data_IF_314077629570
#
_entry.id   IF_314077629570
#
_cell.length_a   1.000
_cell.length_b   1.000
_cell.length_c   1.000
_cell.angle_alpha   90.00
_cell.angle_beta   90.00
_cell.angle_gamma   90.00
#
_symmetry.space_group_name_H-M   'P 1'
#
loop_
_entity.id
_entity.type
_entity.pdbx_description
1 polymer ?
#
# COMPACT_ATOMS: atom_id res chain seq x y z
N UNK A 1 35.01 11.03 -6.90
CA UNK A 1 35.83 9.55 -6.39
C UNK A 1 35.03 8.57 -6.99
N UNK A 2 35.29 7.65 -7.12
CA UNK A 2 34.78 6.23 -7.94
C UNK A 2 34.43 5.29 -7.33
N UNK A 3 33.21 4.65 -7.28
CA UNK A 3 33.07 3.52 -6.95
C UNK A 3 33.09 2.16 -7.94
N UNK A 4 33.19 0.54 -7.17
CA UNK A 4 32.94 -0.21 -8.41
C UNK A 4 31.55 -0.78 -8.38
N UNK A 5 31.39 -1.62 -9.77
CA UNK A 5 30.24 -2.27 -9.89
C UNK A 5 29.90 -2.85 -8.44
N UNK A 6 30.19 -3.70 -7.55
CA UNK A 6 30.03 -4.20 -6.98
C UNK A 6 29.28 -2.84 -5.61
N UNK A 7 30.13 -2.55 -5.24
CA UNK A 7 29.55 -1.35 -4.19
C UNK A 7 28.28 -0.37 -5.20
N UNK A 8 28.10 -0.61 -6.66
CA UNK A 8 27.07 0.53 -6.89
C UNK A 8 25.67 -0.64 -6.91
N UNK A 9 25.75 -1.92 -7.18
CA UNK A 9 24.91 -3.18 -6.98
C UNK A 9 24.56 -3.15 -5.21
N UNK A 10 25.06 -3.01 -4.62
CA UNK A 10 24.82 -3.00 -2.65
C UNK A 10 24.29 -1.82 -2.96
N UNK A 11 24.62 -0.58 -3.18
CA UNK A 11 23.92 0.49 -3.40
C UNK A 11 22.68 0.80 -3.32
N UNK A 12 22.15 0.49 -4.48
CA UNK A 12 21.06 0.21 -5.83
C UNK A 12 20.16 -1.01 -5.38
N UNK A 13 20.06 -2.16 -4.64
CA UNK A 13 19.79 -3.33 -4.37
C UNK A 13 19.69 -3.83 -6.03
N UNK A 14 20.50 -4.10 -6.71
CA UNK A 14 20.51 -4.58 -7.62
C UNK A 14 21.81 -5.71 -8.15
N UNK A 15 21.60 -6.66 -9.49
CA UNK A 15 22.76 -7.76 -9.64
C UNK A 15 23.54 -6.75 -10.33
N UNK A 16 24.98 -6.81 -9.76
CA UNK A 16 26.20 -6.85 -10.71
C UNK A 16 26.14 -6.58 -11.90
N UNK A 17 25.21 -7.77 -12.77
CA UNK A 17 25.27 -7.89 -14.23
C UNK A 17 24.14 -6.58 -14.59
N UNK A 18 23.07 -6.24 -13.78
CA UNK A 18 22.23 -5.19 -14.14
C UNK A 18 23.15 -3.95 -14.39
N UNK A 19 24.04 -3.87 -13.34
CA UNK A 19 24.93 -2.34 -13.13
C UNK A 19 25.94 -2.16 -14.44
N UNK A 20 26.45 -3.78 -14.46
CA UNK A 20 27.39 -3.20 -16.13
C UNK A 20 26.60 -3.19 -17.24
N UNK A 21 24.93 -3.57 -17.06
CA UNK A 21 24.35 -3.47 -18.37
C UNK A 21 24.16 -1.23 -18.20
N UNK A 22 23.64 -1.34 -17.15
CA UNK A 22 23.41 -0.12 -17.31
C UNK A 22 24.93 0.82 -17.64
N UNK A 23 25.74 0.66 -17.42
CA UNK A 23 26.99 1.59 -17.59
C UNK A 23 27.57 1.12 -19.56
N UNK A 24 26.92 -0.26 -20.11
CA UNK A 24 26.83 0.13 -20.97
C UNK A 24 26.25 0.32 -22.71
N UNK A 25 24.80 0.53 -21.42
CA UNK A 25 23.89 1.58 -22.08
C UNK A 25 23.63 3.08 -22.17
N UNK A 26 25.07 3.35 -21.19
CA UNK A 26 25.04 4.82 -21.04
C UNK A 26 24.66 5.41 -19.95
N UNK A 27 23.41 4.54 -19.04
CA UNK A 27 22.37 5.09 -18.37
C UNK A 27 22.83 5.54 -17.37
N UNK A 28 24.33 5.63 -16.91
CA UNK A 28 24.83 5.97 -15.88
C UNK A 28 25.67 7.37 -16.53
N UNK A 29 25.66 8.58 -15.80
CA UNK A 29 26.34 9.58 -16.61
C UNK A 29 27.52 9.95 -15.56
N UNK A 30 28.98 9.83 -16.62
CA UNK A 30 29.97 9.82 -15.82
C UNK A 30 30.37 8.69 -15.98
N UNK A 31 30.21 7.42 -15.96
CA UNK A 31 30.44 6.15 -15.97
C UNK A 31 31.55 6.00 -17.00
N UNK A 32 32.59 5.28 -16.84
CA UNK A 32 33.61 5.15 -17.82
C UNK A 32 34.10 3.73 -17.62
N UNK A 33 35.00 2.71 -18.81
CA UNK A 33 35.52 2.06 -18.48
C UNK A 33 36.79 1.82 -18.37
N UNK A 34 37.72 1.38 -16.75
CA UNK A 34 38.78 1.40 -17.41
C UNK A 34 39.01 0.17 -16.87
N UNK A 35 39.94 -0.08 -18.30
CA UNK A 35 40.28 -1.66 -18.61
C UNK A 35 38.97 -2.56 -18.45
N UNK A 36 39.49 -3.36 -17.44
CA UNK A 36 38.27 -4.49 -17.33
C UNK A 36 37.04 -3.83 -16.25
N UNK A 37 37.01 -3.12 -15.82
CA UNK A 37 36.48 -2.50 -14.80
C UNK A 37 35.40 -1.12 -14.88
N UNK A 38 34.57 -1.14 -14.77
CA UNK A 38 33.55 0.31 -14.77
C UNK A 38 34.18 1.35 -13.49
N UNK A 39 34.01 2.13 -13.58
CA UNK A 39 34.49 3.37 -12.62
C UNK A 39 32.90 3.81 -12.98
N UNK A 40 32.46 4.38 -11.86
CA UNK A 40 31.40 4.59 -11.85
C UNK A 40 30.76 5.81 -10.79
N UNK A 41 30.57 7.01 -10.99
CA UNK A 41 30.98 8.36 -9.97
C UNK A 41 30.03 7.88 -8.63
N UNK A 42 30.32 8.28 -7.23
CA UNK A 42 29.87 7.85 -6.29
C UNK A 42 28.85 8.26 -6.01
N UNK A 43 28.91 9.45 -6.21
CA UNK A 43 26.95 10.09 -6.52
C UNK A 43 26.25 9.65 -7.04
N UNK A 44 26.74 8.96 -8.36
CA UNK A 44 25.12 8.31 -9.43
C UNK A 44 24.44 7.99 -8.35
N UNK A 45 23.35 8.21 -8.85
CA UNK A 45 21.89 7.41 -8.37
C UNK A 45 21.68 6.20 -9.37
N UNK A 46 20.66 5.30 -8.80
CA UNK A 46 20.09 4.33 -9.73
C UNK A 46 19.56 5.10 -10.85
N UNK A 47 19.36 4.75 -11.99
CA UNK A 47 18.94 5.13 -13.19
C UNK A 47 17.00 3.97 -13.09
N UNK A 48 16.48 5.28 -13.32
CA UNK A 48 15.07 5.27 -13.49
C UNK A 48 15.16 3.47 -14.57
N UNK A 49 14.52 2.37 -14.18
CA UNK A 49 13.81 1.42 -15.02
C UNK A 49 13.15 2.24 -16.29
N UNK A 50 13.54 2.04 -17.66
CA UNK A 50 12.76 1.99 -18.54
C UNK A 50 11.47 1.83 -19.19
N UNK A 51 11.25 0.81 -18.17
CA UNK A 51 9.81 0.15 -18.55
C UNK A 51 8.79 0.94 -17.63
N UNK A 52 9.41 2.47 -16.88
CA UNK A 52 8.51 2.93 -16.19
C UNK A 52 8.76 4.17 -17.17
N UNK A 53 8.01 4.76 -17.71
CA UNK A 53 7.38 5.75 -18.58
C UNK A 53 6.65 6.66 -17.71
N UNK A 54 7.30 7.05 -16.55
CA UNK A 54 6.70 8.06 -15.16
C UNK A 54 8.13 9.00 -15.37
N UNK A 55 8.52 9.37 -15.91
CA UNK A 55 9.60 10.84 -15.53
C UNK A 55 9.12 12.59 -14.38
N UNK A 56 7.77 12.50 -14.44
CA UNK A 56 7.48 13.05 -13.77
C UNK A 56 6.61 12.39 -12.74
N UNK A 57 6.46 13.34 -11.68
CA UNK A 57 5.53 12.85 -10.36
C UNK A 57 4.30 12.99 -10.96
N UNK A 58 3.32 11.87 -10.37
CA UNK A 58 1.69 12.10 -10.40
C UNK A 58 1.13 12.96 -10.09
N UNK A 59 1.69 13.57 -8.98
CA UNK A 59 1.27 14.56 -7.24
C UNK A 59 0.58 15.74 -8.30
N UNK A 60 1.43 16.31 -8.97
CA UNK A 60 0.74 17.83 -9.77
C UNK A 60 -0.73 17.43 -10.37
N UNK A 61 -0.80 16.10 -11.10
CA UNK A 61 -1.93 15.96 -11.72
C UNK A 61 -3.33 15.58 -10.72
N UNK A 62 -2.84 14.47 -9.58
CA UNK A 62 -3.84 14.83 -8.44
C UNK A 62 -3.98 15.46 -7.25
N UNK A 63 -3.25 16.48 -7.61
CA UNK A 63 -3.89 18.06 -7.21
C UNK A 63 -4.85 18.84 -7.96
N UNK A 64 -4.21 18.75 -9.20
CA UNK A 64 -5.08 19.64 -9.76
C UNK A 64 -6.54 19.05 -10.00
N UNK A 65 -6.70 17.50 -9.88
CA UNK A 65 -7.56 16.95 -10.17
C UNK A 65 -8.49 16.90 -8.46
N UNK A 66 -7.70 17.74 -7.72
CA UNK A 66 -8.27 17.30 -6.06
C UNK A 66 -8.88 18.60 -6.48
N UNK A 67 -8.47 20.22 -6.96
CA UNK A 67 -8.82 21.21 -6.81
C UNK A 67 -9.81 21.46 -7.91
N UNK A 68 -10.10 20.77 -9.10
CA UNK A 68 -11.02 20.42 -9.59
C UNK A 68 -12.21 19.93 -9.02
N UNK A 69 -12.08 19.08 -8.15
CA UNK A 69 -13.14 18.46 -7.00
C UNK A 69 -13.94 19.26 -6.03
N UNK A 70 -13.16 20.24 -5.68
CA UNK A 70 -13.23 21.23 -4.30
C UNK A 70 -14.29 22.29 -5.35
N UNK A 71 -14.19 22.89 -6.63
CA UNK A 71 -14.69 23.75 -6.97
C UNK A 71 -16.70 23.12 -7.04
N UNK A 72 -16.86 21.91 -7.15
CA UNK A 72 -17.77 20.60 -7.06
C UNK A 72 -18.03 20.62 -6.27
N UNK A 73 -17.86 21.09 -5.12
CA UNK A 73 -18.61 21.24 -3.46
C UNK A 73 -19.08 22.60 -3.20
N UNK A 74 -20.37 22.33 -2.59
CA UNK A 74 -20.81 21.10 -1.60
C UNK A 74 -21.82 19.70 -2.35
N UNK A 75 -21.34 18.70 -2.53
CA UNK A 75 -22.81 17.64 -2.80
C UNK A 75 -23.86 17.36 -2.12
N UNK A 76 -24.63 17.20 -2.81
CA UNK A 76 -25.92 16.88 -1.73
C UNK A 76 -25.86 15.78 -1.00
N UNK A 77 -26.54 15.51 0.15
CA UNK A 77 -26.80 14.05 0.89
C UNK A 77 -26.85 12.96 -0.07
N UNK A 78 -28.33 12.99 -1.09
CA UNK A 78 -28.37 12.00 -2.32
C UNK A 78 -26.98 11.23 -2.41
N UNK A 79 -26.36 12.41 -3.44
CA UNK A 79 -25.05 12.40 -4.28
C UNK A 79 -23.98 11.90 -3.33
N UNK A 80 -24.06 12.31 -2.30
CA UNK A 80 -22.96 12.00 -1.36
C UNK A 80 -22.95 10.27 -0.94
N UNK A 81 -24.24 9.50 -0.66
CA UNK A 81 -25.03 8.67 -0.54
C UNK A 81 -24.33 7.32 -1.54
N UNK A 82 -25.34 7.82 -2.74
CA UNK A 82 -24.75 7.15 -3.89
C UNK A 82 -23.01 6.50 -4.11
N UNK A 83 -22.68 7.98 -3.75
CA UNK A 83 -21.09 8.02 -4.28
C UNK A 83 -20.29 6.78 -3.29
N UNK A 84 -21.16 7.07 -1.63
CA UNK A 84 -20.06 6.31 -0.69
C UNK A 84 -20.85 4.98 -0.86
N UNK A 85 -21.64 4.73 -1.13
CA UNK A 85 -22.38 3.33 -2.05
C UNK A 85 -22.11 2.79 -2.79
N UNK A 86 -22.00 3.16 -3.67
CA UNK A 86 -20.62 2.95 -5.01
C UNK A 86 -19.22 2.51 -4.90
N UNK A 87 -18.63 3.24 -4.26
CA UNK A 87 -17.29 3.48 -3.27
C UNK A 87 -16.93 2.32 -2.84
N UNK A 88 -18.13 2.13 -1.67
CA UNK A 88 -17.90 0.56 -0.64
C UNK A 88 -17.77 -0.46 -1.30
N UNK A 89 -19.20 -0.71 -2.74
CA UNK A 89 -18.95 -2.10 -3.27
C UNK A 89 -18.07 -2.37 -3.75
N UNK A 90 -17.32 -1.70 -4.50
CA UNK A 90 -16.42 -1.43 -5.43
C UNK A 90 -15.09 -1.78 -4.94
N UNK A 91 -15.09 -0.74 -3.28
CA UNK A 91 -13.37 -1.40 -2.54
C UNK A 91 -13.38 -2.41 -1.69
N UNK A 92 -14.46 -3.32 -1.47
CA UNK A 92 -14.99 -4.23 -0.39
C UNK A 92 -14.62 -5.44 -1.42
N UNK A 93 -15.40 -5.17 -2.99
CA UNK A 93 -15.02 -6.29 -3.79
C UNK A 93 -13.60 -6.38 -4.06
N UNK A 94 -12.71 -5.18 -4.77
CA UNK A 94 -11.75 -5.66 -4.94
C UNK A 94 -10.59 -5.76 -4.22
N UNK A 95 -10.78 -4.72 -2.78
CA UNK A 95 -9.94 -5.63 -1.77
C UNK A 95 -9.76 -7.19 -1.21
N UNK A 96 -10.90 -7.66 -1.33
CA UNK A 96 -10.81 -9.17 -0.92
C UNK A 96 -10.76 -9.93 -2.25
N UNK A 97 -11.48 -9.63 -3.15
CA UNK A 97 -10.27 -10.58 -4.40
C UNK A 97 -9.01 -10.52 -4.24
N UNK A 98 -8.38 -9.59 -4.17
CA UNK A 98 -6.67 -9.76 -3.72
C UNK A 98 -6.49 -10.68 -3.42
N UNK A 99 -7.30 -11.04 -2.07
CA UNK A 99 -6.69 -11.91 -0.60
C UNK A 99 -7.43 -13.00 -1.44
N UNK A 100 -7.87 -13.52 -2.52
CA UNK A 100 -8.60 -14.30 -3.05
C UNK A 100 -10.09 -14.69 -2.66
N UNK A 101 -10.94 -14.14 -2.39
CA UNK A 101 -12.22 -13.71 -2.09
C UNK A 101 -12.73 -14.07 -3.57
N UNK A 102 -13.71 -15.07 -3.59
CA UNK A 102 -14.20 -15.43 -5.32
C UNK A 102 -15.64 -14.90 -5.30
N UNK A 103 -16.34 -14.03 -4.46
CA UNK A 103 -17.67 -13.15 -4.50
C UNK A 103 -17.39 -12.08 -5.75
N UNK A 104 -18.15 -12.31 -7.09
CA UNK A 104 -18.63 -11.14 -8.13
C UNK A 104 -18.53 -10.02 -7.57
N UNK A 105 -18.63 -9.09 -8.24
CA UNK A 105 -19.10 -7.52 -7.63
C UNK A 105 -20.60 -7.49 -7.43
N UNK A 106 -21.69 -8.07 -8.57
CA UNK A 106 -22.89 -8.47 -8.12
C UNK A 106 -23.26 -9.25 -6.50
N UNK A 107 -22.47 -10.68 -6.75
CA UNK A 107 -22.70 -11.08 -5.69
C UNK A 107 -22.21 -9.77 -4.10
N UNK A 108 -21.16 -9.38 -3.85
CA UNK A 108 -20.76 -8.66 -3.30
C UNK A 108 -21.67 -7.60 -2.87
N UNK A 109 -22.40 -6.95 -3.54
CA UNK A 109 -23.44 -6.00 -3.31
C UNK A 109 -24.73 -6.47 -2.48
N UNK A 110 -25.17 -7.72 -3.18
CA UNK A 110 -25.97 -9.12 -2.85
C UNK A 110 -25.77 -9.12 -1.23
N UNK A 111 -24.60 -9.35 -1.32
CA UNK A 111 -24.07 -9.72 0.13
C UNK A 111 -24.03 -8.51 1.40
N UNK A 112 -23.33 -7.30 1.02
CA UNK A 112 -23.63 -5.86 1.56
C UNK A 112 -25.28 -5.70 2.05
N UNK A 113 -26.26 -5.85 1.30
CA UNK A 113 -27.84 -6.04 1.65
C UNK A 113 -28.11 -7.23 2.08
N UNK A 114 -27.12 -7.81 2.86
CA UNK A 114 -27.70 -8.81 3.59
C UNK A 114 -28.44 -9.94 3.18
N UNK A 115 -28.34 -10.50 1.34
CA UNK A 115 -28.59 -11.58 1.44
C UNK A 115 -27.55 -12.66 1.42
N UNK A 116 -28.05 -14.05 0.89
CA UNK A 116 -26.66 -14.42 1.24
C UNK A 116 -26.50 -15.37 -0.33
N UNK A 117 -25.39 -15.86 -1.10
CA UNK A 117 -25.09 -16.44 -2.40
C UNK A 117 -24.73 -17.51 -2.19
N UNK A 118 -24.98 -18.73 -2.89
CA UNK A 118 -25.09 -19.90 -3.11
C UNK A 118 -24.11 -20.43 -3.79
N UNK A 119 -23.48 -21.24 -2.74
CA UNK A 119 -21.93 -21.71 -2.99
C UNK A 119 -21.27 -21.19 -2.66
N UNK A 120 -21.12 -20.10 -1.96
CA UNK A 120 -20.23 -19.39 -1.81
C UNK A 120 -19.93 -19.47 -0.33
N UNK A 121 -19.06 -19.93 0.26
CA UNK A 121 -18.52 -19.59 1.79
C UNK A 121 -19.28 -19.06 2.83
N UNK A 122 -19.24 -19.26 4.28
CA UNK A 122 -19.60 -18.10 4.55
C UNK A 122 -18.42 -17.51 5.06
N UNK A 123 -16.99 -18.25 5.12
CA UNK A 123 -15.79 -17.16 5.27
C UNK A 123 -16.05 -16.28 4.35
N UNK A 124 -16.14 -16.39 2.93
CA UNK A 124 -16.04 -15.05 2.46
C UNK A 124 -17.21 -13.56 2.65
N UNK A 125 -18.24 -14.43 2.75
CA UNK A 125 -19.44 -13.56 3.28
C UNK A 125 -19.24 -12.63 4.48
N UNK A 126 -18.41 -13.49 5.55
CA UNK A 126 -18.24 -12.82 6.50
C UNK A 126 -16.74 -11.82 6.62
N UNK A 127 -15.60 -12.23 4.95
CA UNK A 127 -14.73 -11.22 4.69
C UNK A 127 -15.39 -9.84 4.15
N UNK A 128 -16.52 -10.00 3.15
CA UNK A 128 -17.08 -9.23 2.97
C UNK A 128 -18.00 -7.85 3.87
N UNK A 129 -18.81 -8.72 5.12
CA UNK A 129 -19.65 -8.23 6.25
C UNK A 129 -18.21 -7.07 7.15
N UNK A 130 -17.15 -7.97 7.01
CA UNK A 130 -16.25 -7.26 8.20
C UNK A 130 -15.62 -6.07 7.22
N UNK A 131 -15.08 -6.26 5.96
CA UNK A 131 -14.99 -5.11 5.29
C UNK A 131 -15.51 -3.72 5.40
N UNK A 132 -16.96 -4.06 5.13
CA UNK A 132 -18.25 -3.18 5.33
C UNK A 132 -17.70 -2.22 6.63
N UNK A 133 -17.69 -3.06 7.77
CA UNK A 133 -17.70 -2.45 9.02
C UNK A 133 -16.74 -1.90 9.18
N UNK A 134 -15.67 -2.29 9.13
CA UNK A 134 -14.69 -1.40 9.18
C UNK A 134 -14.28 -0.40 7.90
N UNK A 135 -14.59 -0.28 7.02
CA UNK A 135 -15.03 0.90 6.39
C UNK A 135 -16.33 2.27 6.86
N UNK A 136 -17.15 2.06 7.40
CA UNK A 136 -17.95 2.26 8.44
C UNK A 136 -17.39 3.04 9.49
N UNK A 137 -16.55 1.93 10.29
CA UNK A 137 -15.61 2.78 11.23
C UNK A 137 -14.78 3.57 10.96
N UNK A 138 -13.92 3.33 9.56
CA UNK A 138 -13.14 3.93 9.48
C UNK A 138 -13.48 6.05 9.22
N UNK A 139 -14.79 5.79 8.17
CA UNK A 139 -15.79 7.14 7.91
C UNK A 139 -16.34 7.94 9.63
N UNK A 140 -16.62 6.98 10.21
CA UNK A 140 -16.76 7.60 11.93
C UNK A 140 -15.39 8.21 12.64
N UNK A 141 -14.68 7.45 12.24
CA UNK A 141 -13.33 8.12 12.35
C UNK A 141 -12.78 9.39 12.49
N UNK A 142 -12.85 9.29 10.77
CA UNK A 142 -12.53 10.41 10.04
C UNK A 142 -13.95 12.25 10.19
N UNK A 143 -14.72 11.60 10.19
CA UNK A 143 -16.15 12.64 10.95
C UNK A 143 -15.77 13.08 12.24
N UNK A 144 -15.21 12.19 13.19
CA UNK A 144 -14.76 12.86 14.61
C UNK A 144 -13.50 13.46 14.48
N UNK A 145 -12.38 13.79 13.29
CA UNK A 145 -11.46 14.14 13.37
C UNK A 145 -9.98 13.22 13.87
N UNK A 146 -10.41 12.04 14.37
CA UNK A 146 -9.54 11.37 15.17
C UNK A 146 -8.34 10.99 14.38
N UNK A 147 -7.27 11.21 15.45
CA UNK A 147 -5.51 10.57 15.22
C UNK A 147 -5.47 9.30 15.11
N UNK A 148 -5.40 8.44 13.72
CA UNK A 148 -4.75 7.40 14.07
C UNK A 148 -3.55 7.40 15.19
N UNK A 149 -4.15 5.77 15.87
CA UNK A 149 -2.82 5.21 17.09
C UNK A 149 -3.31 3.93 16.68
N UNK A 150 -2.33 2.91 17.68
CA UNK A 150 -2.19 1.57 17.67
C UNK A 150 -3.50 0.78 17.94
N UNK A 151 -4.37 1.43 18.51
CA UNK A 151 -5.51 1.20 19.01
C UNK A 151 -6.50 0.81 17.81
N UNK A 152 -6.44 2.32 17.54
CA UNK A 152 -7.28 2.29 15.94
C UNK A 152 -6.84 1.20 14.81
N UNK A 153 -6.10 1.23 14.68
CA UNK A 153 -5.24 0.20 14.15
C UNK A 153 -5.46 -1.19 14.38
N UNK A 154 -5.50 -1.58 15.58
CA UNK A 154 -6.06 -2.80 16.31
C UNK A 154 -7.69 -3.12 16.00
N UNK A 155 -8.11 -1.92 16.26
CA UNK A 155 -9.73 -1.82 16.05
C UNK A 155 -10.44 -2.22 15.06
N UNK A 156 -9.22 -1.91 13.58
CA UNK A 156 -9.54 -2.03 12.04
C UNK A 156 -9.38 -2.96 11.90
N UNK A 157 -8.18 -3.83 12.78
CA UNK A 157 -7.78 -5.39 12.47
C UNK A 157 -8.86 -6.41 12.78
N UNK A 158 -9.83 -5.81 14.11
CA UNK A 158 -10.34 -6.45 14.86
C UNK A 158 -12.07 -6.82 13.43
N UNK A 159 -12.29 -5.50 13.28
CA UNK A 159 -13.37 -5.70 12.21
C UNK A 159 -12.98 -6.24 10.61
N UNK A 160 -12.30 -6.26 10.17
CA UNK A 160 -11.81 -6.51 9.25
C UNK A 160 -11.79 -8.05 8.76
N UNK A 161 -11.06 -8.66 10.16
CA UNK A 161 -10.70 -10.28 10.08
C UNK A 161 -11.93 -10.90 11.38
N UNK A 162 -13.48 -10.83 10.33
CA UNK A 162 -14.53 -11.38 11.07
C UNK A 162 -14.61 -13.00 11.36
N UNK A 163 -13.85 -13.35 9.72
CA UNK A 163 -13.98 -14.81 10.01
C UNK A 163 -13.00 -15.52 11.54
N UNK A 164 -12.15 -14.56 11.70
CA UNK A 164 -11.40 -15.68 12.40
C UNK A 164 -10.81 -14.77 13.77
N UNK A 165 -11.92 -14.89 14.46
CA UNK A 165 -12.28 -14.59 15.92
C UNK A 165 -11.50 -14.71 17.05
N UNK A 166 -10.20 -15.45 16.86
CA UNK A 166 -9.08 -15.54 17.74
C UNK A 166 -8.21 -14.50 17.46
N UNK A 167 -8.04 -14.21 16.40
CA UNK A 167 -7.00 -13.65 15.90
C UNK A 167 -6.94 -11.87 16.03
N UNK A 168 -8.40 -11.66 16.10
CA UNK A 168 -9.00 -10.30 15.35
C UNK A 168 -8.08 -9.07 16.64
N UNK A 169 -7.70 -8.37 16.23
CA UNK A 169 -7.64 -6.82 17.26
C UNK A 169 -5.92 -7.28 18.05
N UNK A 170 -5.12 -7.94 17.66
CA UNK A 170 -4.00 -8.75 18.40
C UNK A 170 -2.51 -8.72 17.07
N UNK A 171 -1.45 -8.33 17.60
CA UNK A 171 -0.52 -8.74 17.21
C UNK A 171 -0.05 -10.58 17.01
N UNK A 172 0.29 -10.72 15.69
CA UNK A 172 1.04 -12.10 15.86
C UNK A 172 2.03 -12.94 16.74
N UNK A 173 1.89 -14.06 17.05
CA UNK A 173 2.14 -14.40 18.25
C UNK A 173 4.07 -15.77 17.47
N UNK A 174 3.41 -15.48 16.10
CA UNK A 174 4.22 -16.73 15.68
C UNK A 174 4.63 -15.86 14.67
N UNK A 175 6.40 -16.62 14.22
CA UNK A 175 6.98 -16.00 12.33
C UNK A 175 5.81 -16.14 11.50
N UNK A 176 6.03 -14.96 10.59
CA UNK A 176 5.40 -15.73 9.27
C UNK A 176 7.10 -15.08 8.08
N UNK A 177 6.41 -16.30 7.08
CA UNK A 177 6.89 -15.25 5.52
C UNK A 177 5.73 -15.40 4.21
N UNK A 178 6.12 -14.05 3.63
CA UNK A 178 4.82 -13.86 2.36
C UNK A 178 5.56 -14.46 1.12
N UNK A 179 4.34 -15.38 0.95
CA UNK A 179 5.28 -16.37 -0.45
C UNK A 179 5.10 -15.44 -1.47
N UNK A 180 6.35 -16.04 -1.95
CA UNK A 180 7.11 -15.04 -3.65
C UNK A 180 7.51 -13.99 -3.30
N UNK A 181 7.57 -13.50 -2.16
CA UNK A 181 8.33 -12.13 -1.53
C UNK A 181 9.81 -12.07 -0.85
N UNK A 182 10.71 -11.42 -1.60
CA UNK A 182 12.25 -11.48 -0.31
C UNK A 182 11.86 -10.75 0.81
N UNK A 183 10.85 -9.88 0.77
CA UNK A 183 11.02 -9.33 2.31
C UNK A 183 10.79 -10.34 3.52
N UNK A 184 11.62 -9.84 4.30
CA UNK A 184 11.21 -10.78 5.75
C UNK A 184 10.12 -9.76 7.06
N UNK A 185 9.42 -10.17 7.43
CA UNK A 185 8.10 -9.69 8.07
C UNK A 185 8.99 -9.73 9.99
N UNK A 186 9.10 -8.58 10.35
CA UNK A 186 9.48 -8.38 11.63
C UNK A 186 9.08 -9.46 12.79
N UNK A 187 10.17 -10.25 13.44
CA UNK A 187 9.57 -10.98 15.04
C UNK A 187 8.67 -10.40 15.58
N UNK A 188 7.87 -11.69 15.57
CA UNK A 188 6.73 -11.28 16.48
C UNK A 188 6.96 -10.13 18.02
N UNK A 189 8.05 -10.41 18.68
CA UNK A 189 8.31 -9.60 20.12
C UNK A 189 9.13 -8.25 19.01
N UNK A 190 8.95 -7.74 17.86
CA UNK A 190 9.54 -6.71 17.71
C UNK A 190 8.46 -6.08 17.10
N UNK A 191 7.01 -6.64 16.75
CA UNK A 191 5.91 -5.59 16.48
C UNK A 191 5.45 -4.51 16.96
N UNK A 192 5.61 -4.56 17.88
CA UNK A 192 5.07 -3.60 18.60
C UNK A 192 5.75 -2.12 18.16
N UNK A 193 7.20 -2.59 18.86
CA UNK A 193 7.67 -1.53 18.94
C UNK A 193 8.42 -1.37 17.67
N UNK A 194 8.08 -1.84 16.55
CA UNK A 194 7.86 -1.41 15.00
C UNK A 194 6.78 -0.49 14.71
N UNK A 195 5.81 -0.67 15.33
CA UNK A 195 4.35 -0.30 14.97
C UNK A 195 4.57 1.29 15.77
N UNK A 196 4.94 1.14 16.51
CA UNK A 196 5.32 2.73 17.76
C UNK A 196 6.34 3.70 16.83
N UNK A 197 7.18 2.94 16.22
CA UNK A 197 8.22 3.75 15.10
C UNK A 197 7.52 3.99 14.42
N UNK A 198 6.90 3.07 13.32
CA UNK A 198 6.14 3.73 12.19
C UNK A 198 4.96 4.55 12.60
N UNK A 199 4.28 4.82 13.67
CA UNK A 199 3.51 5.76 14.34
C UNK A 199 4.11 7.30 14.29
N UNK A 200 5.46 7.18 14.84
CA UNK A 200 6.25 7.95 15.22
C UNK A 200 6.52 8.53 13.85
N UNK A 201 6.78 8.15 12.98
CA UNK A 201 7.45 8.53 11.36
C UNK A 201 6.26 8.75 10.65
N UNK A 202 5.33 8.64 11.04
CA UNK A 202 4.10 8.93 10.30
C UNK A 202 3.90 10.39 11.03
N UNK A 203 3.87 10.36 11.98
CA UNK A 203 3.22 11.80 12.89
C UNK A 203 4.23 12.73 12.32
N UNK A 204 5.57 12.78 12.38
CA UNK A 204 6.83 13.30 12.81
C UNK A 204 7.26 13.63 10.64
N UNK A 205 6.47 12.77 9.68
CA UNK A 205 6.91 13.02 8.52
C UNK A 205 5.90 14.55 8.16
N UNK A 206 6.69 15.58 7.45
CA UNK A 206 6.03 16.46 6.54
C UNK A 206 5.47 16.19 5.00
N UNK A 207 5.68 14.83 4.80
CA UNK A 207 5.96 14.48 3.30
C UNK A 207 4.57 14.84 2.48
N UNK A 208 4.18 15.14 1.33
CA UNK A 208 3.10 15.28 0.65
C UNK A 208 1.97 13.68 1.03
N UNK A 209 1.04 13.82 1.29
CA UNK A 209 -0.10 12.65 1.66
C UNK A 209 0.21 11.27 1.14
N UNK A 210 0.26 11.97 -0.55
CA UNK A 210 0.32 10.60 -1.04
C UNK A 210 1.88 9.95 -1.20
N UNK A 211 2.98 10.49 -0.68
CA UNK A 211 4.19 10.09 -0.59
C UNK A 211 3.97 9.36 0.98
N UNK A 212 3.61 10.14 1.76
CA UNK A 212 3.44 9.70 3.27
C UNK A 212 2.63 8.12 3.12
N UNK A 213 1.18 8.28 2.57
CA UNK A 213 0.72 6.62 2.70
C UNK A 213 1.25 6.03 1.19
N UNK A 214 2.12 5.96 0.46
CA UNK A 214 3.11 4.80 -0.24
C UNK A 214 4.23 4.17 0.31
N UNK A 215 4.15 4.67 1.37
CA UNK A 215 5.46 4.22 2.26
C UNK A 215 5.41 3.00 3.14
#
# INVERSE_FOLDING_TARGET
MYITVNQAAEKWGISDRRVRILCSEGKIPGAYREGRSWKIPHDASKPTDGRYKISESLIPIIKTKLETLKTRRPLTEGELERLNEEFLIEYTYNSNAIEGNTLTLRETDMVLRGLTVDQKSLKEHLEVIGHKEAFDYVKQLVSENKQINEKVIKDIHYLVLANKRKDRGVYRKVPVRIMGSTHEPPQPYLIASKMEELLKKYKNSDEDIVTKLAR
#
